data_IF_356347050859
#
_entry.id   IF_356347050859
#
_cell.length_a   1.000
_cell.length_b   1.000
_cell.length_c   1.000
_cell.angle_alpha   90.00
_cell.angle_beta   90.00
_cell.angle_gamma   90.00
#
_symmetry.space_group_name_H-M   'P 1'
#
loop_
_entity.id
_entity.type
_entity.pdbx_description
1 polymer ?
#
# COMPACT_ATOMS: atom_id res chain seq x y z
N UNK A 1 -6.77 -8.28 5.24
CA UNK A 1 -7.13 -7.41 5.61
C UNK A 1 -8.48 -7.10 4.53
N UNK A 2 -8.61 -7.42 3.63
CA UNK A 2 -9.70 -7.47 2.79
C UNK A 2 -11.32 -7.76 3.24
N UNK A 3 -10.84 -9.04 4.40
CA UNK A 3 -12.29 -9.34 4.97
C UNK A 3 -12.58 -8.13 5.64
N UNK A 4 -11.73 -7.20 6.74
CA UNK A 4 -12.11 -6.43 7.21
C UNK A 4 -12.35 -5.18 6.90
N UNK A 5 -12.66 -4.70 5.42
CA UNK A 5 -12.53 -3.82 4.74
C UNK A 5 -13.82 -4.11 4.20
N UNK A 6 -14.22 -5.46 3.61
CA UNK A 6 -15.25 -5.52 2.30
C UNK A 6 -16.30 -6.05 3.24
N UNK A 7 -15.63 -7.82 3.32
CA UNK A 7 -16.68 -8.62 3.79
C UNK A 7 -17.82 -8.47 5.42
N UNK A 8 -16.88 -7.94 6.31
CA UNK A 8 -17.42 -7.39 7.38
C UNK A 8 -18.37 -6.37 7.51
N UNK A 9 -18.12 -5.10 6.90
CA UNK A 9 -19.24 -3.62 7.29
C UNK A 9 -20.13 -4.44 6.13
N UNK A 10 -19.92 -4.92 4.88
CA UNK A 10 -21.26 -5.67 4.14
C UNK A 10 -22.33 -6.54 5.09
N UNK A 11 -21.32 -7.48 5.60
CA UNK A 11 -22.55 -8.56 6.65
C UNK A 11 -23.30 -8.43 7.55
N UNK A 12 -22.96 -6.70 8.35
CA UNK A 12 -23.08 -6.40 9.15
C UNK A 12 -24.05 -5.54 8.63
N UNK A 13 -24.47 -4.88 7.77
CA UNK A 13 -25.20 -4.05 6.95
C UNK A 13 -26.21 -4.84 6.31
N UNK A 14 -25.87 -5.83 5.26
CA UNK A 14 -26.75 -6.34 4.24
C UNK A 14 -27.14 -7.65 4.61
N UNK A 15 -26.73 -8.44 5.85
CA UNK A 15 -26.46 -9.66 6.25
C UNK A 15 -26.23 -11.30 5.27
N UNK A 16 -25.36 -10.54 4.11
CA UNK A 16 -25.35 -11.33 3.42
C UNK A 16 -23.93 -11.41 2.83
N UNK A 17 -23.36 -12.32 1.83
CA UNK A 17 -21.82 -12.29 1.86
C UNK A 17 -21.54 -11.52 0.43
N UNK A 18 -20.41 -10.24 0.66
CA UNK A 18 -20.33 -9.26 -0.17
C UNK A 18 -19.85 -10.27 -1.66
N UNK A 19 -20.16 -9.21 -2.53
CA UNK A 19 -19.99 -9.74 -4.05
C UNK A 19 -18.12 -9.82 -3.89
N UNK A 20 -17.13 -10.55 -3.84
CA UNK A 20 -16.05 -10.77 -4.29
C UNK A 20 -15.53 -9.92 -5.56
N UNK A 21 -16.60 -9.93 -6.57
CA UNK A 21 -16.47 -9.00 -7.86
C UNK A 21 -16.19 -7.69 -8.12
N UNK A 22 -17.12 -7.13 -7.26
CA UNK A 22 -17.32 -5.17 -6.48
C UNK A 22 -16.11 -5.19 -6.23
N UNK A 23 -15.84 -5.84 -4.88
CA UNK A 23 -14.90 -5.74 -4.10
C UNK A 23 -13.04 -5.56 -4.98
N UNK A 24 -12.92 -6.57 -5.84
CA UNK A 24 -11.57 -6.41 -7.14
C UNK A 24 -11.77 -5.56 -8.26
N UNK A 25 -13.15 -4.81 -8.33
CA UNK A 25 -13.46 -4.10 -9.41
C UNK A 25 -12.74 -2.32 -8.69
N UNK A 26 -14.12 -2.36 -7.38
CA UNK A 26 -12.99 -0.80 -6.97
C UNK A 26 -11.95 -0.56 -6.18
N UNK A 27 -10.73 -1.93 -6.13
CA UNK A 27 -9.33 -1.88 -5.98
C UNK A 27 -8.66 -1.87 -6.97
N UNK A 28 -9.07 -2.43 -8.18
CA UNK A 28 -8.86 -2.01 -9.43
C UNK A 28 -8.83 -0.65 -10.21
N UNK A 29 -10.54 0.53 -9.82
CA UNK A 29 -10.19 1.32 -9.89
C UNK A 29 -9.16 2.10 -9.21
N UNK A 30 -9.25 2.08 -7.85
CA UNK A 30 -8.27 2.79 -6.87
C UNK A 30 -6.63 2.78 -7.27
N UNK A 31 -6.70 1.71 -7.90
CA UNK A 31 -5.33 1.23 -8.36
C UNK A 31 -5.19 2.53 -9.35
N UNK A 32 -5.87 2.03 -10.31
CA UNK A 32 -5.70 2.92 -11.88
C UNK A 32 -5.85 4.67 -11.20
N UNK A 33 -6.23 4.88 -10.47
CA UNK A 33 -6.38 6.14 -10.15
C UNK A 33 -4.70 6.58 -9.40
N UNK A 34 -4.50 5.81 -8.16
CA UNK A 34 -3.55 5.72 -7.88
C UNK A 34 -1.94 5.80 -8.45
N UNK A 35 -1.86 4.87 -9.82
CA UNK A 35 -1.08 4.46 -10.41
C UNK A 35 -0.60 5.92 -11.34
N UNK A 36 -2.14 6.66 -11.53
CA UNK A 36 -1.88 7.86 -12.61
C UNK A 36 -1.38 8.80 -11.78
N UNK A 37 -1.75 9.04 -10.91
CA UNK A 37 -1.49 10.21 -9.47
C UNK A 37 -0.10 10.02 -9.12
N UNK A 38 0.51 8.73 -8.95
CA UNK A 38 2.02 8.36 -9.02
C UNK A 38 3.05 8.87 -10.16
N UNK A 39 2.20 8.03 -11.14
CA UNK A 39 3.21 8.92 -12.48
C UNK A 39 3.29 10.27 -12.76
N UNK A 40 2.32 10.70 -12.81
CA UNK A 40 2.12 12.07 -12.54
C UNK A 40 3.38 12.87 -11.85
N UNK A 41 2.91 12.87 -10.59
CA UNK A 41 4.28 13.30 -9.35
C UNK A 41 5.36 12.99 -9.86
N UNK A 42 5.93 11.20 -10.65
CA UNK A 42 7.28 11.01 -10.80
C UNK A 42 7.48 11.95 -12.04
N UNK A 43 6.80 11.89 -12.78
CA UNK A 43 6.79 12.82 -14.42
C UNK A 43 7.16 14.10 -13.93
N UNK A 44 6.42 14.99 -13.44
CA UNK A 44 6.71 16.48 -12.61
C UNK A 44 8.03 16.07 -11.85
N UNK A 45 8.48 15.53 -10.96
CA UNK A 45 9.74 15.66 -10.62
C UNK A 45 11.20 15.30 -11.18
N UNK A 46 10.97 15.10 -12.54
CA UNK A 46 11.88 14.40 -12.98
C UNK A 46 12.02 15.03 -14.38
N UNK A 47 10.65 15.41 -15.37
CA UNK A 47 10.77 16.43 -16.43
C UNK A 47 9.78 17.85 -16.29
N UNK A 48 10.23 19.04 -16.74
CA UNK A 48 9.80 20.22 -16.55
C UNK A 48 8.17 19.99 -17.38
N UNK A 49 8.51 19.26 -18.56
CA UNK A 49 7.64 19.20 -19.26
C UNK A 49 6.58 17.77 -20.02
N UNK A 50 5.82 17.48 -19.59
CA UNK A 50 5.35 15.90 -20.25
C UNK A 50 4.14 16.32 -21.30
N UNK A 51 4.36 15.98 -22.24
CA UNK A 51 3.29 15.84 -23.27
C UNK A 51 1.98 14.76 -22.60
N UNK A 52 0.78 15.38 -22.82
CA UNK A 52 -0.45 14.24 -22.66
C UNK A 52 0.14 12.49 -23.11
N UNK A 53 0.32 12.80 -24.67
CA UNK A 53 0.66 11.74 -25.60
C UNK A 53 1.50 10.81 -24.60
N UNK A 54 2.30 11.20 -24.20
CA UNK A 54 3.93 10.30 -23.86
C UNK A 54 3.60 9.66 -22.18
N UNK A 55 2.35 10.80 -21.34
CA UNK A 55 1.59 10.15 -20.16
C UNK A 55 1.12 9.02 -20.71
N UNK A 56 -0.14 9.20 -21.42
CA UNK A 56 -0.84 7.74 -21.81
C UNK A 56 -0.19 6.63 -22.19
N UNK A 57 1.38 6.99 -23.20
CA UNK A 57 1.99 5.98 -23.32
C UNK A 57 2.70 5.53 -22.28
N UNK A 58 2.54 5.75 -21.72
CA UNK A 58 3.77 5.01 -20.10
C UNK A 58 2.42 4.64 -19.76
N UNK A 59 1.19 4.69 -18.96
CA UNK A 59 0.43 4.87 -18.26
C UNK A 59 -0.70 3.49 -18.75
N UNK A 60 -0.49 3.46 -20.37
CA UNK A 60 -0.90 2.19 -20.68
C UNK A 60 -0.53 0.97 -20.35
N UNK A 61 0.66 0.86 -20.91
CA UNK A 61 1.44 -0.18 -20.65
C UNK A 61 1.28 -0.88 -18.97
N UNK A 62 1.79 0.45 -18.13
CA UNK A 62 1.78 0.06 -16.85
C UNK A 62 0.24 -0.55 -16.10
N UNK A 63 -0.41 -0.14 -16.38
CA UNK A 63 -1.97 -1.00 -16.23
C UNK A 63 -2.12 -2.34 -16.56
N UNK A 64 -1.60 -2.60 -17.93
CA UNK A 64 -1.54 -3.35 -18.85
C UNK A 64 -0.90 -4.77 -17.80
N UNK A 65 0.15 -4.53 -18.05
CA UNK A 65 1.55 -5.58 -17.76
C UNK A 65 1.07 -5.54 -15.84
N UNK A 66 0.04 -4.49 -15.22
CA UNK A 66 -0.24 -4.72 -13.45
C UNK A 66 -0.54 -6.22 -13.58
N UNK A 67 -1.58 -6.53 -14.30
CA UNK A 67 -2.39 -8.02 -14.26
C UNK A 67 -3.63 -7.43 -13.72
N UNK A 68 -4.00 -6.38 -13.23
CA UNK A 68 -5.60 -5.80 -12.55
C UNK A 68 -6.17 -5.84 -13.20
N UNK A 69 -6.21 -6.18 -14.69
CA UNK A 69 -7.46 -6.61 -15.63
C UNK A 69 -7.97 -8.12 -15.43
N UNK A 70 -6.48 -8.75 -14.97
CA UNK A 70 -6.61 -10.21 -15.62
C UNK A 70 -7.38 -10.44 -14.10
N UNK A 71 -7.26 -10.01 -12.64
CA UNK A 71 -8.06 -10.13 -11.80
C UNK A 71 -9.59 -9.43 -11.44
N UNK A 72 -9.93 -8.30 -12.44
CA UNK A 72 -10.78 -8.22 -12.98
C UNK A 72 -11.94 -9.18 -13.80
N UNK A 73 -11.49 -10.02 -14.27
CA UNK A 73 -11.81 -10.95 -15.07
C UNK A 73 -11.99 -12.42 -14.63
N UNK A 74 -11.07 -12.58 -13.31
CA UNK A 74 -11.66 -13.62 -12.72
C UNK A 74 -11.31 -12.99 -11.63
N UNK A 75 -12.48 -13.02 -11.09
CA UNK A 75 -12.35 -12.31 -9.45
C UNK A 75 -12.71 -13.57 -8.86
N UNK A 76 -11.81 -14.42 -7.89
CA UNK A 76 -11.87 -15.26 -7.24
C UNK A 76 -11.68 -14.93 -5.45
N UNK A 77 -11.96 -15.62 -4.65
CA UNK A 77 -11.64 -15.21 -3.39
C UNK A 77 -9.80 -15.01 -3.15
N UNK A 78 -8.82 -15.45 -3.99
CA UNK A 78 -7.30 -14.79 -3.88
C UNK A 78 -7.70 -13.56 -4.76
N UNK A 79 -8.37 -13.11 -5.84
CA UNK A 79 -7.98 -11.92 -6.58
C UNK A 79 -7.79 -10.65 -5.45
N UNK A 80 -9.16 -10.41 -4.87
CA UNK A 80 -9.38 -9.29 -3.64
C UNK A 80 -8.18 -9.21 -3.09
N UNK A 81 -7.27 -9.73 -2.32
CA UNK A 81 -6.19 -9.92 -1.57
C UNK A 81 -4.87 -9.13 -2.30
N UNK A 82 -5.12 -9.86 -3.57
CA UNK A 82 -4.03 -9.07 -4.65
C UNK A 82 -3.99 -7.53 -5.22
N UNK A 83 -5.57 -7.79 -5.59
CA UNK A 83 -6.03 -6.37 -5.90
C UNK A 83 -5.72 -5.48 -4.84
N UNK A 84 -6.22 -5.40 -3.61
CA UNK A 84 -5.88 -4.56 -2.56
C UNK A 84 -4.29 -4.47 -2.46
N UNK A 85 -3.55 -5.72 -2.31
CA UNK A 85 -2.39 -5.29 -2.25
C UNK A 85 -1.27 -4.39 -3.49
N UNK A 86 -1.88 -4.47 -4.28
CA UNK A 86 -1.22 -3.67 -5.71
C UNK A 86 -1.72 -2.43 -5.39
N UNK A 87 -2.59 -2.44 -5.18
CA UNK A 87 -3.76 -0.76 -4.92
C UNK A 87 -3.19 0.16 -3.68
N UNK A 88 -3.18 -0.63 -2.65
CA UNK A 88 -2.21 0.15 -1.49
C UNK A 88 -0.60 0.21 -1.62
N UNK A 89 -0.11 -0.47 -2.20
CA UNK A 89 1.39 -0.24 -2.80
C UNK A 89 1.79 1.11 -3.87
N UNK A 90 0.87 1.36 -4.43
CA UNK A 90 0.80 1.98 -5.49
C UNK A 90 0.61 3.14 -4.58
N UNK A 91 -0.70 3.67 -3.71
CA UNK A 91 -0.89 4.86 -3.00
C UNK A 91 0.06 5.10 -1.91
N UNK A 92 0.81 3.56 -1.57
CA UNK A 92 2.21 4.35 -0.11
C UNK A 92 2.70 5.09 -0.89
N UNK A 93 3.72 4.62 -2.14
CA UNK A 93 3.93 5.12 -3.09
C UNK A 93 3.87 6.63 -3.13
N UNK A 94 3.23 6.53 -3.85
CA UNK A 94 2.76 8.34 -3.38
C UNK A 94 2.12 8.90 -2.63
N UNK A 95 1.75 8.46 -1.65
CA UNK A 95 1.80 9.45 -0.19
C UNK A 95 3.34 9.51 0.25
N UNK A 96 4.04 8.82 0.59
CA UNK A 96 6.00 8.78 0.44
C UNK A 96 6.31 9.79 -0.13
N UNK A 97 6.11 10.02 -1.36
CA UNK A 97 6.95 10.88 -2.07
C UNK A 97 6.27 12.33 -1.86
N UNK A 98 4.69 12.29 -1.92
CA UNK A 98 3.99 13.87 -1.32
C UNK A 98 4.66 13.93 0.00
N UNK A 99 4.66 13.04 1.02
CA UNK A 99 5.20 13.84 2.53
C UNK A 99 7.09 14.27 2.39
N UNK A 100 7.52 13.70 1.32
CA UNK A 100 9.37 14.39 1.17
C UNK A 100 8.91 15.08 0.65
N UNK A 101 7.93 15.98 -0.49
CA UNK A 101 8.13 17.33 -0.93
C UNK A 101 6.93 18.16 -0.53
N UNK A 102 6.60 17.68 1.16
CA UNK A 102 5.76 18.60 1.64
C UNK A 102 6.59 19.34 2.55
N UNK A 103 6.23 20.81 3.47
CA UNK A 103 6.54 21.18 4.39
C UNK A 103 6.04 20.24 5.76
N UNK A 104 4.91 19.56 5.88
CA UNK A 104 4.09 19.26 6.81
C UNK A 104 4.14 17.56 6.27
N UNK A 105 5.06 16.89 6.52
CA UNK A 105 4.96 15.56 6.49
C UNK A 105 4.21 14.62 7.06
N UNK A 106 4.18 14.49 8.07
CA UNK A 106 3.79 13.93 9.16
C UNK A 106 2.45 13.04 8.57
N UNK A 107 1.59 13.14 8.05
CA UNK A 107 0.01 12.90 7.58
C UNK A 107 0.59 11.96 6.51
N UNK A 108 1.30 12.39 5.94
CA UNK A 108 1.49 11.45 4.53
C UNK A 108 2.24 10.79 4.73
N UNK A 109 3.28 10.76 5.79
CA UNK A 109 3.93 9.20 5.96
C UNK A 109 3.84 8.39 7.01
N UNK A 110 2.27 8.87 8.03
CA UNK A 110 1.66 7.80 8.70
C UNK A 110 0.88 7.32 7.12
N UNK A 111 0.27 7.94 6.48
CA UNK A 111 -1.32 7.22 5.33
C UNK A 111 -0.30 6.66 4.39
N UNK A 112 1.03 6.75 4.17
CA UNK A 112 1.68 5.93 3.54
C UNK A 112 2.26 4.59 4.10
N UNK A 113 3.20 4.83 5.40
CA UNK A 113 3.33 3.28 5.76
C UNK A 113 1.87 2.41 6.30
N UNK A 114 1.30 3.21 6.82
CA UNK A 114 -0.54 2.70 6.93
C UNK A 114 -0.41 1.95 5.70
N UNK A 115 -1.16 2.12 4.15
CA UNK A 115 -0.92 1.72 3.46
C UNK A 115 -0.12 0.70 3.08
N UNK A 116 1.01 0.43 3.46
CA UNK A 116 1.99 -0.27 3.01
C UNK A 116 1.83 -1.47 4.00
N UNK A 117 1.90 -1.22 5.28
CA UNK A 117 1.71 -2.29 6.50
C UNK A 117 0.53 -2.95 5.99
N UNK A 118 -0.90 -2.66 5.74
CA UNK A 118 -1.59 -2.82 4.97
C UNK A 118 -1.56 -4.49 4.22
N UNK A 119 -0.65 -4.29 3.30
CA UNK A 119 0.08 -5.28 2.38
C UNK A 119 0.28 -6.62 3.26
N UNK A 120 0.71 -6.35 4.32
CA UNK A 120 1.10 -7.88 4.81
C UNK A 120 0.03 -8.67 5.31
N UNK A 121 -1.15 -7.95 5.78
CA UNK A 121 -2.35 -8.79 5.43
C UNK A 121 -3.30 -8.65 4.78
N UNK A 122 -2.46 -8.73 3.44
CA UNK A 122 -3.15 -8.66 2.15
C UNK A 122 -1.93 -9.98 0.96
N UNK A 123 -0.47 -9.83 1.04
CA UNK A 123 0.08 -10.82 0.73
C UNK A 123 1.53 -10.34 0.89
N UNK A 124 2.01 -11.14 2.03
CA UNK A 124 3.19 -10.51 2.51
C UNK A 124 4.42 -10.52 1.49
N UNK A 125 3.90 -11.39 0.00
CA UNK A 125 4.99 -11.29 -0.73
C UNK A 125 4.87 -9.96 -1.23
N UNK A 126 4.12 -9.02 -1.60
CA UNK A 126 3.73 -7.77 -2.11
C UNK A 126 4.64 -6.69 -1.51
N UNK A 127 4.93 -6.97 -0.06
CA UNK A 127 5.12 -6.15 1.23
C UNK A 127 7.15 -6.38 0.67
N UNK A 128 7.18 -6.74 0.14
CA UNK A 128 8.73 -6.38 -0.59
C UNK A 128 9.30 -5.40 -1.56
N UNK A 129 7.83 -4.69 -2.32
CA UNK A 129 7.95 -3.15 -2.37
C UNK A 129 8.27 -2.14 -1.53
N UNK A 130 7.98 -2.54 -0.22
CA UNK A 130 8.71 -1.55 0.82
C UNK A 130 9.92 -1.26 0.78
N UNK A 131 10.83 -2.00 0.24
CA UNK A 131 12.04 -1.85 0.31
C UNK A 131 12.86 -0.76 -1.17
N UNK A 132 11.87 -0.09 -1.35
CA UNK A 132 11.95 0.87 -2.05
C UNK A 132 11.97 2.05 -1.21
N UNK A 133 11.60 2.09 0.15
CA UNK A 133 11.38 3.36 0.88
C UNK A 133 13.35 3.25 1.30
N UNK A 134 13.97 2.26 1.31
CA UNK A 134 15.21 2.56 1.55
C UNK A 134 15.73 3.42 0.56
N UNK A 135 16.21 3.62 -1.14
CA UNK A 135 16.61 4.50 -1.68
C UNK A 135 15.84 6.12 -1.45
N UNK A 136 14.44 5.70 -1.62
CA UNK A 136 13.35 6.97 -1.67
C UNK A 136 14.19 7.68 0.12
N UNK A 137 14.17 7.10 0.72
CA UNK A 137 14.32 8.06 2.50
C UNK A 137 15.87 8.24 2.75
N UNK A 138 17.06 7.32 1.76
CA UNK A 138 18.33 7.34 1.95
C UNK A 138 18.70 8.83 2.54
N UNK A 139 18.40 9.73 1.45
CA UNK A 139 19.01 11.00 1.30
C UNK A 139 18.44 11.88 2.40
N UNK A 140 17.31 11.58 2.78
CA UNK A 140 16.63 12.50 4.01
C UNK A 140 17.14 12.02 4.54
N UNK A 141 16.89 11.04 5.51
CA UNK A 141 17.47 10.51 7.10
C UNK A 141 18.76 10.60 7.09
N UNK A 142 19.89 10.10 6.09
CA UNK A 142 21.37 9.72 6.47
C UNK A 142 22.30 10.75 5.53
N UNK A 143 22.32 11.33 4.43
CA UNK A 143 22.63 12.28 3.52
C UNK A 143 22.33 13.50 3.83
N UNK A 144 21.06 13.86 4.06
CA UNK A 144 20.99 15.08 4.64
C UNK A 144 20.73 15.33 6.48
N UNK A 145 21.24 14.44 7.06
CA UNK A 145 21.59 13.91 8.41
C UNK A 145 21.08 15.26 9.77
N UNK A 146 22.00 16.83 8.72
CA UNK A 146 22.09 17.47 9.59
C UNK A 146 20.80 18.51 9.88
N UNK A 147 20.48 18.60 8.75
CA UNK A 147 18.76 19.78 8.54
C UNK A 147 17.54 18.84 8.67
N UNK A 148 17.30 17.49 8.34
CA UNK A 148 16.42 17.34 8.56
C UNK A 148 16.45 15.55 8.65
N UNK A 149 17.47 15.10 8.84
CA UNK A 149 17.56 13.44 9.55
C UNK A 149 17.74 13.26 10.86
N UNK A 150 18.36 11.93 11.29
CA UNK A 150 18.42 11.12 12.32
C UNK A 150 19.17 12.31 13.48
N UNK A 151 19.88 13.27 13.01
CA UNK A 151 20.55 13.98 13.98
C UNK A 151 19.69 15.44 14.73
N UNK A 152 18.03 15.10 13.84
CA UNK A 152 17.00 16.55 14.13
C UNK A 152 16.52 16.12 15.36
N UNK A 153 15.64 16.51 16.28
CA UNK A 153 14.43 16.00 16.41
C UNK A 153 13.09 15.60 15.83
N UNK A 154 13.20 16.56 14.57
CA UNK A 154 12.29 15.93 13.64
C UNK A 154 12.47 15.09 13.05
N UNK A 155 13.92 14.76 12.70
CA UNK A 155 13.38 13.57 11.95
C UNK A 155 13.50 12.30 12.67
N UNK A 156 13.74 12.18 14.05
CA UNK A 156 12.95 11.38 14.56
C UNK A 156 11.58 11.50 14.52
N UNK A 157 10.85 12.41 14.67
CA UNK A 157 9.33 12.11 14.87
C UNK A 157 8.60 11.84 13.51
N UNK A 158 9.91 12.09 12.27
CA UNK A 158 9.28 11.88 10.60
C UNK A 158 9.15 9.99 11.01
N UNK A 159 10.77 9.71 11.41
CA UNK A 159 11.02 8.11 11.21
C UNK A 159 10.12 7.42 12.31
N UNK A 160 9.54 8.63 13.24
CA UNK A 160 8.22 7.23 14.17
C UNK A 160 7.06 7.47 13.12
N UNK A 161 6.55 8.36 12.61
CA UNK A 161 5.55 8.49 12.03
C UNK A 161 5.31 7.27 10.84
N UNK A 162 6.78 6.88 10.02
CA UNK A 162 6.46 5.90 9.35
C UNK A 162 6.70 4.90 9.65
N UNK A 163 7.79 4.52 11.04
CA UNK A 163 7.33 3.27 11.86
C UNK A 163 5.96 2.91 12.15
N UNK A 164 5.72 3.61 12.76
CA UNK A 164 4.23 3.93 13.99
C UNK A 164 3.23 2.97 13.45
N UNK A 165 2.91 2.56 11.95
CA UNK A 165 1.82 2.31 11.62
C UNK A 165 2.12 0.76 11.28
N UNK A 166 3.34 0.67 10.78
CA UNK A 166 4.04 -0.62 10.75
C UNK A 166 3.43 -1.52 11.86
N UNK A 167 3.94 -1.29 13.43
CA UNK A 167 4.01 -1.51 14.67
C UNK A 167 2.56 -1.87 14.76
N UNK A 168 1.20 -0.99 14.85
CA UNK A 168 0.27 -0.85 15.07
C UNK A 168 -0.38 -1.98 14.48
N UNK A 169 -0.38 -2.10 12.92
CA UNK A 169 -0.84 -3.20 12.15
C UNK A 169 -0.12 -4.45 12.16
N UNK A 170 0.87 -4.77 12.64
CA UNK A 170 1.68 -5.76 12.87
C UNK A 170 1.42 -6.29 14.14
N UNK A 171 1.02 -5.68 15.20
CA UNK A 171 0.67 -5.87 16.31
C UNK A 171 -1.42 -6.49 16.54
N UNK A 172 -1.78 -5.92 15.57
CA UNK A 172 -2.70 -6.26 14.98
C UNK A 172 -2.77 -7.86 14.23
N UNK A 173 -1.91 -8.00 13.48
CA UNK A 173 -2.37 -8.97 12.77
C UNK A 173 -1.51 -10.19 13.81
N UNK A 174 -0.28 -9.78 14.60
CA UNK A 174 -0.05 -11.01 15.52
C UNK A 174 -1.61 -11.24 16.42
N UNK A 175 -2.30 -10.64 17.11
CA UNK A 175 -3.35 -10.43 17.98
C UNK A 175 -4.42 -11.14 17.10
N UNK A 176 -4.36 -10.85 16.09
CA UNK A 176 -5.64 -11.70 15.33
C UNK A 176 -5.04 -13.28 14.53
N UNK A 177 -3.91 -13.55 14.89
CA UNK A 177 -2.88 -14.85 14.50
C UNK A 177 -3.14 -15.28 15.99
N UNK A 178 -3.30 -15.22 16.89
CA UNK A 178 -3.02 -15.60 18.21
C UNK A 178 -4.44 -16.38 18.27
N UNK A 179 -5.74 -14.87 18.15
CA UNK A 179 -6.92 -15.28 18.51
C UNK A 179 -7.22 -16.41 17.45
N UNK A 180 -7.02 -16.34 16.71
CA UNK A 180 -7.54 -17.38 15.27
C UNK A 180 -6.86 -18.97 15.71
N UNK A 181 -5.39 -19.18 15.84
CA UNK A 181 -4.67 -19.83 15.83
C UNK A 181 -3.79 -20.30 17.07
N UNK A 182 -3.93 -19.66 17.88
CA UNK A 182 -3.64 -20.10 19.30
C UNK A 182 -1.71 -19.63 18.79
N UNK A 183 -1.38 -19.37 18.21
CA UNK A 183 0.04 -19.24 18.20
C UNK A 183 0.36 -17.42 16.91
N UNK A 184 1.01 -16.55 17.44
CA UNK A 184 1.29 -15.16 17.06
C UNK A 184 2.18 -15.65 15.19
N UNK A 185 2.40 -16.34 15.24
CA UNK A 185 3.52 -16.58 14.28
C UNK A 185 2.61 -17.78 12.77
N UNK A 186 1.51 -18.12 13.44
CA UNK A 186 1.12 -19.07 12.60
C UNK A 186 0.06 -18.48 11.32
N UNK A 187 0.69 -17.78 10.21
CA UNK A 187 -0.40 -17.71 9.19
C UNK A 187 -1.27 -18.56 8.49
N UNK A 188 -1.77 -19.38 9.26
CA UNK A 188 -2.74 -20.66 8.51
C UNK A 188 -2.27 -21.33 7.25
N UNK A 189 -0.96 -21.44 7.11
CA UNK A 189 -0.82 -22.17 5.84
C UNK A 189 -0.57 -23.21 6.08
N UNK A 190 -0.61 -24.21 7.74
CA UNK A 190 -0.58 -25.53 7.63
C UNK A 190 -2.31 -26.03 7.81
N UNK A 191 -3.17 -25.16 7.44
CA UNK A 191 -4.96 -25.23 7.17
C UNK A 191 -5.50 -25.16 6.26
N UNK A 192 -4.53 -25.67 5.06
CA UNK A 192 -4.97 -25.07 3.83
C UNK A 192 -4.98 -26.83 3.83
N UNK A 193 -6.41 -27.28 3.67
CA UNK A 193 -6.82 -28.56 3.40
C UNK A 193 -6.43 -28.84 1.51
N UNK A 194 -5.39 -29.65 1.64
CA UNK A 194 -5.43 -30.24 0.16
C UNK A 194 -6.60 -31.16 -0.28
#
# INVERSE_FOLDING_TARGET
VPVLLFYLPFYLIAGSNFPTAIGVLIMAILFIIGLSVLLDRFARYHFERVSLGLYLLLQIPLVMCSGILYLCKFPTFYSLPLACGVAFAVWALYFWMRGRASTKPYGWFIAGSFCMALIAGCRPQIMLIAAVAIPLFWRHFITNACTTGLKTKKGWIELACLAAPFIVVGMGLMWYNYARFGSVSNFGANYNLT
#
